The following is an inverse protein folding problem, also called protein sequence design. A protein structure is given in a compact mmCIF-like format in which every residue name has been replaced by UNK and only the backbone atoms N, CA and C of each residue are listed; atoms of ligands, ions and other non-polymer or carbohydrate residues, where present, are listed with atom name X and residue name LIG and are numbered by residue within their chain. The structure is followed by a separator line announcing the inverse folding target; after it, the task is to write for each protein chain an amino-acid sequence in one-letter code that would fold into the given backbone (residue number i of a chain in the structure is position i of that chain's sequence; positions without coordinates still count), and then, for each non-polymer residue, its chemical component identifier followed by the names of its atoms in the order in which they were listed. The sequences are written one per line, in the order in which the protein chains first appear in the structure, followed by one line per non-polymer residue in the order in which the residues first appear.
data_IF_367315252164
#
_entry.id   IF_367315252164
#
_cell.length_a   1.000
_cell.length_b   1.000
_cell.length_c   1.000
_cell.angle_alpha   90.00
_cell.angle_beta   90.00
_cell.angle_gamma   90.00
#
_symmetry.space_group_name_H-M   'P 1'
#
loop_
_entity.id
_entity.type
_entity.pdbx_description
1 polymer ?
#
# COMPACT_ATOMS: atom_id res chain seq x y z
N UNK A 1 22.41 -8.17 12.59
CA UNK A 1 22.22 -6.60 12.59
C UNK A 1 21.01 -6.42 12.69
N UNK A 2 20.32 -5.75 13.45
CA UNK A 2 18.69 -5.74 13.53
C UNK A 2 17.82 -5.71 12.62
N UNK A 3 17.12 -7.06 12.46
CA UNK A 3 16.12 -7.17 11.42
C UNK A 3 15.03 -5.66 11.50
N UNK A 4 14.62 -5.27 12.70
CA UNK A 4 14.30 -3.94 12.80
C UNK A 4 15.20 -2.91 12.00
N UNK A 5 16.51 -2.50 11.68
CA UNK A 5 16.80 -1.88 10.87
C UNK A 5 17.01 -2.11 9.52
N UNK A 6 16.70 -3.27 9.29
CA UNK A 6 16.24 -3.46 7.86
C UNK A 6 14.73 -3.39 7.43
N UNK A 7 13.85 -3.35 8.08
CA UNK A 7 12.47 -2.65 8.26
C UNK A 7 12.41 -1.27 7.88
N UNK A 8 12.87 -0.57 9.31
CA UNK A 8 13.29 0.81 9.18
C UNK A 8 13.58 1.46 7.58
N UNK A 9 15.00 0.51 6.87
CA UNK A 9 15.46 1.23 5.82
C UNK A 9 14.48 0.63 4.91
N UNK A 10 14.14 -0.57 4.54
CA UNK A 10 13.21 -0.49 3.26
C UNK A 10 11.93 0.58 3.46
N UNK A 11 11.42 1.13 4.79
CA UNK A 11 10.33 1.94 4.83
C UNK A 11 10.50 3.26 4.42
N UNK A 12 11.71 3.84 5.26
CA UNK A 12 12.90 5.05 4.69
C UNK A 12 12.95 5.06 3.11
N UNK A 13 13.57 4.17 2.82
CA UNK A 13 13.77 4.27 1.36
C UNK A 13 12.64 3.16 0.57
N UNK A 14 11.38 3.84 0.32
CA UNK A 14 10.21 3.28 -0.25
C UNK A 14 9.64 3.75 -0.94
N UNK A 15 9.31 3.45 -1.75
CA UNK A 15 8.81 4.23 -3.35
C UNK A 15 7.05 5.11 -2.35
N UNK A 16 7.08 3.96 -1.32
CA UNK A 16 5.32 4.47 -0.49
C UNK A 16 5.96 6.09 -0.08
N UNK A 17 7.12 5.90 1.02
CA UNK A 17 7.52 7.30 1.13
C UNK A 17 7.99 8.06 0.18
N UNK A 18 8.73 7.49 -1.17
CA UNK A 18 8.50 8.65 -2.06
C UNK A 18 7.13 9.23 -2.31
N UNK A 19 5.95 8.08 -3.15
CA UNK A 19 4.92 8.87 -3.31
C UNK A 19 4.40 9.79 -2.22
N UNK A 20 4.31 9.42 -1.06
CA UNK A 20 3.75 10.51 0.64
C UNK A 20 4.61 11.64 0.06
N UNK A 21 5.88 12.01 0.00
CA UNK A 21 6.87 13.37 -0.19
C UNK A 21 6.49 13.61 -1.53
N UNK A 22 6.13 13.37 -2.42
CA UNK A 22 5.83 13.99 -3.77
C UNK A 22 4.51 14.81 -3.65
N UNK A 23 3.46 13.84 -2.77
CA UNK A 23 2.10 14.44 -2.40
C UNK A 23 2.16 15.74 -1.73
N UNK A 24 3.13 15.66 -0.97
CA UNK A 24 3.65 16.83 -0.09
C UNK A 24 4.14 17.78 -0.45
N UNK A 25 4.93 17.66 -1.47
CA UNK A 25 5.42 18.32 -1.91
C UNK A 25 4.95 19.26 -3.28
N UNK A 26 3.88 18.76 -3.69
CA UNK A 26 2.81 18.66 -4.94
C UNK A 26 1.46 19.52 -4.07
N UNK A 27 1.25 19.51 -2.75
CA UNK A 27 0.27 19.90 -2.01
C UNK A 27 0.92 22.09 -1.38
N UNK A 28 2.32 21.79 -1.14
CA UNK A 28 2.59 22.72 -1.01
C UNK A 28 2.60 23.66 -2.55
N UNK A 29 3.17 23.17 -3.57
CA UNK A 29 3.22 23.88 -4.71
C UNK A 29 2.44 23.71 -5.41
N UNK A 30 1.15 23.22 -5.67
CA UNK A 30 -0.09 23.36 -6.26
C UNK A 30 -0.93 22.78 -5.06
N UNK A 31 -1.53 23.35 -4.26
CA UNK A 31 -2.55 23.21 -2.83
C UNK A 31 -4.07 23.61 -3.69
N UNK A 32 -4.17 24.50 -5.38
CA UNK A 32 -5.28 24.00 -6.22
C UNK A 32 -6.06 22.93 -6.58
N UNK A 33 -5.34 21.85 -6.52
CA UNK A 33 -5.48 20.15 -7.30
C UNK A 33 -6.39 20.08 -6.00
N UNK A 34 -5.47 19.76 -4.86
CA UNK A 34 -5.97 18.70 -3.69
C UNK A 34 -7.53 19.63 -3.41
N UNK A 35 -7.56 20.86 -3.17
CA UNK A 35 -8.68 21.38 -3.14
C UNK A 35 -9.57 21.32 -3.61
N UNK A 36 -9.22 21.35 -4.95
CA UNK A 36 -10.57 20.81 -5.92
C UNK A 36 -11.43 19.43 -5.83
N UNK A 37 -10.31 18.34 -6.05
CA UNK A 37 -10.63 16.65 -5.17
C UNK A 37 -11.62 16.98 -3.79
N UNK A 38 -10.84 17.89 -2.99
CA UNK A 38 -11.63 17.89 -1.77
C UNK A 38 -12.93 18.15 -1.46
N UNK A 39 -13.25 19.48 -2.48
CA UNK A 39 -14.55 20.22 -2.67
C UNK A 39 -15.01 19.49 -3.58
N UNK A 40 -15.11 18.49 -4.25
CA UNK A 40 -15.88 17.50 -4.96
C UNK A 40 -16.76 16.37 -4.08
N UNK A 41 -15.32 16.01 -2.93
CA UNK A 41 -15.71 15.25 -2.45
C UNK A 41 -16.63 15.41 -1.29
N UNK A 42 -16.74 17.09 -1.18
CA UNK A 42 -18.05 17.64 0.15
C UNK A 42 -18.75 17.98 -0.60
N UNK A 43 -18.79 17.94 -1.59
CA UNK A 43 -20.50 18.55 -2.44
C UNK A 43 -20.78 17.33 -3.05
N UNK A 44 -20.71 15.88 -2.16
CA UNK A 44 -21.45 14.77 -2.87
C UNK A 44 -21.52 13.78 -1.44
N UNK A 45 -22.77 13.77 -0.62
CA UNK A 45 -22.47 12.85 0.64
C UNK A 45 -22.54 11.15 0.09
N UNK A 46 -23.10 10.92 -1.06
CA UNK A 46 -22.37 9.54 -1.27
C UNK A 46 -21.37 9.03 -1.56
N UNK A 47 -20.61 9.95 -2.03
CA UNK A 47 -19.38 9.71 -2.22
C UNK A 47 -18.22 9.29 -1.41
N UNK A 48 -18.83 9.45 -0.05
CA UNK A 48 -17.68 9.37 1.23
C UNK A 48 -18.04 7.85 1.56
N UNK A 49 -19.16 6.95 1.60
CA UNK A 49 -19.55 5.86 1.93
C UNK A 49 -18.47 5.32 0.98
N UNK A 50 -18.35 5.29 -0.14
CA UNK A 50 -17.08 4.14 -0.93
C UNK A 50 -15.57 4.61 -0.57
N UNK A 51 -15.26 5.53 -0.04
CA UNK A 51 -13.79 6.27 0.02
C UNK A 51 -12.94 4.67 0.79
N UNK A 52 -13.29 4.47 1.48
CA UNK A 52 -12.88 2.89 2.15
C UNK A 52 -12.93 1.76 1.19
N UNK A 53 -13.60 1.98 0.74
CA UNK A 53 -13.56 0.21 -0.56
C UNK A 53 -12.26 0.34 -1.46
N UNK A 54 -11.78 1.63 -1.74
CA UNK A 54 -10.82 1.31 -2.55
C UNK A 54 -9.26 0.86 -1.62
N UNK A 55 -9.11 1.18 -0.37
CA UNK A 55 -7.65 0.94 0.42
C UNK A 55 -7.95 -0.59 0.72
N UNK A 56 -9.26 -0.63 1.10
CA UNK A 56 -9.61 -2.09 1.66
C UNK A 56 -9.27 -3.17 0.25
N UNK A 57 -9.86 -2.67 -1.00
CA UNK A 57 -9.77 -3.55 -1.84
C UNK A 57 -8.05 -3.52 -2.15
N UNK A 58 -7.40 -2.96 -2.15
CA UNK A 58 -5.71 -3.14 -2.27
C UNK A 58 -5.11 -3.73 -1.53
N UNK A 59 -5.51 -3.49 -0.18
CA UNK A 59 -5.68 -4.43 1.12
C UNK A 59 -5.84 -5.92 1.01
N UNK A 60 -7.05 -6.31 -0.04
CA UNK A 60 -7.49 -7.97 -0.02
C UNK A 60 -6.43 -8.15 -1.42
N UNK A 61 -6.42 -7.18 -2.27
CA UNK A 61 -5.33 -7.66 -3.52
C UNK A 61 -3.92 -8.18 -2.80
N UNK A 62 -3.39 -7.50 -1.82
CA UNK A 62 -2.10 -7.28 -1.47
C UNK A 62 -2.19 -8.51 -0.43
N UNK A 63 -3.18 -8.77 0.19
CA UNK A 63 -3.64 -10.51 0.76
C UNK A 63 -3.33 -11.52 0.08
N UNK A 64 -4.03 -11.64 -1.39
CA UNK A 64 -4.44 -12.38 -2.08
C UNK A 64 -2.81 -13.02 -3.26
N UNK A 65 -2.12 -11.80 -3.20
CA UNK A 65 -1.09 -12.14 -3.74
C UNK A 65 -0.07 -12.71 -2.83
N UNK A 66 0.00 -12.05 -1.36
CA UNK A 66 1.27 -12.32 -0.33
C UNK A 66 0.76 -13.60 -0.25
N UNK A 67 -0.19 -14.54 0.02
CA UNK A 67 -0.46 -16.10 0.16
C UNK A 67 0.26 -16.41 -0.94
N UNK A 68 0.20 -16.27 -2.32
CA UNK A 68 0.63 -17.30 -3.44
C UNK A 68 1.99 -16.92 -3.12
N UNK A 69 3.32 -15.99 -2.12
CA UNK A 69 4.08 -16.13 -1.92
C UNK A 69 4.73 -16.56 -1.51
N UNK A 70 3.95 -16.44 0.02
CA UNK A 70 4.21 -16.81 1.39
C UNK A 70 3.64 -18.32 1.61
N UNK A 71 2.84 -18.85 1.12
CA UNK A 71 2.18 -20.43 1.18
C UNK A 71 2.64 -21.38 -0.13
N UNK A 72 3.19 -22.50 0.29
CA UNK A 72 3.85 -23.58 -0.16
C UNK A 72 2.29 -24.04 -0.68
N UNK A 73 2.46 -23.69 -2.13
CA UNK A 73 1.66 -24.56 -3.28
C UNK A 73 1.89 -26.02 -3.11
N UNK A 74 0.81 -26.60 -3.16
CA UNK A 74 0.55 -27.76 -2.61
C UNK A 74 1.13 -29.00 -3.95
N UNK A 75 2.69 -29.37 -3.44
CA UNK A 75 3.53 -29.50 -4.56
C UNK A 75 4.64 -29.19 -4.75
N UNK A 76 5.93 -29.71 -3.80
CA UNK A 76 7.31 -30.15 -3.57
C UNK A 76 8.19 -28.49 -4.59
N UNK A 77 7.70 -27.65 -5.46
CA UNK A 77 7.96 -26.46 -5.69
C UNK A 77 8.42 -25.49 -4.93
N UNK A 78 7.91 -24.77 -3.59
CA UNK A 78 8.00 -23.97 -3.09
C UNK A 78 9.64 -24.30 -2.14
N UNK A 79 9.63 -25.57 -2.04
CA UNK A 79 11.10 -25.78 -1.13
C UNK A 79 12.37 -24.95 -1.03
N UNK A 80 12.29 -24.87 -2.70
CA UNK A 80 13.56 -24.05 -2.60
C UNK A 80 13.48 -22.36 -2.51
N UNK A 81 12.88 -22.02 -2.37
CA UNK A 81 12.41 -20.48 -1.66
C UNK A 81 12.74 -20.21 -0.11
N UNK A 82 12.22 -21.13 0.89
CA UNK A 82 12.83 -21.12 1.92
C UNK A 82 13.92 -21.84 2.29
N UNK A 83 14.55 -21.95 1.27
CA UNK A 83 16.05 -22.31 1.00
C UNK A 83 16.84 -21.24 0.59
N UNK A 84 15.93 -20.28 -0.09
CA UNK A 84 17.22 -18.75 -0.37
C UNK A 84 17.21 -17.90 1.08
N UNK A 85 18.57 -17.91 1.37
CA UNK A 85 19.05 -17.12 2.44
C UNK A 85 18.68 -15.97 2.73
N UNK A 86 18.30 -15.28 1.82
CA UNK A 86 17.27 -13.77 1.78
C UNK A 86 16.15 -13.92 1.83
N UNK A 87 15.27 -14.91 1.89
CA UNK A 87 13.12 -14.92 1.92
C UNK A 87 12.90 -14.29 2.84
N UNK A 88 14.14 -14.29 3.80
CA UNK A 88 13.20 -13.50 5.12
C UNK A 88 13.14 -11.85 4.61
N UNK A 89 13.93 -11.31 3.58
CA UNK A 89 13.62 -9.94 3.83
C UNK A 89 12.31 -9.94 2.63
N UNK A 90 11.61 -11.02 2.47
CA UNK A 90 10.19 -10.87 1.24
C UNK A 90 9.52 -10.58 2.23
N UNK A 91 9.85 -11.80 2.86
CA UNK A 91 8.95 -11.93 3.91
C UNK A 91 8.07 -10.72 5.40
N UNK A 92 9.48 -9.73 5.51
CA UNK A 92 9.58 -9.01 6.46
C UNK A 92 8.67 -7.69 5.41
N UNK A 93 8.94 -7.78 3.95
CA UNK A 93 8.13 -6.61 2.94
C UNK A 93 6.92 -7.02 3.28
N UNK A 94 6.45 -8.42 2.97
CA UNK A 94 5.27 -8.52 2.95
C UNK A 94 4.21 -8.12 4.36
N UNK A 95 5.39 -7.88 5.63
CA UNK A 95 4.18 -7.77 6.60
C UNK A 95 4.09 -6.22 6.52
N UNK A 96 5.57 -5.36 6.36
CA UNK A 96 5.76 -4.08 6.22
C UNK A 96 4.33 -3.56 5.05
N UNK A 97 3.87 -4.25 3.72
CA UNK A 97 3.40 -3.68 2.98
C UNK A 97 1.33 -3.60 3.81
N UNK A 98 1.41 -4.78 4.44
CA UNK A 98 0.07 -4.78 5.31
C UNK A 98 0.04 -3.87 6.34
N UNK A 99 0.92 -3.47 6.77
CA UNK A 99 1.10 -2.75 8.00
C UNK A 99 0.45 -1.32 7.10
N UNK A 100 1.25 -0.96 6.47
CA UNK A 100 1.02 0.48 5.18
C UNK A 100 -0.61 0.36 4.91
N UNK A 101 -1.03 -0.65 4.11
CA UNK A 101 -2.11 -0.92 3.63
C UNK A 101 -3.59 -1.08 4.86
N UNK A 102 -2.97 -1.59 5.84
CA UNK A 102 -3.88 -1.39 6.88
C UNK A 102 -3.54 0.36 7.77
N UNK A 103 -3.23 1.17 7.56
CA UNK A 103 -2.96 2.65 7.69
C UNK A 103 -3.62 3.16 7.29
N UNK A 104 -3.21 2.91 5.84
CA UNK A 104 -4.20 3.52 4.86
C UNK A 104 -5.67 3.63 4.45
N UNK A 105 -5.81 2.20 5.02
CA UNK A 105 -7.47 1.56 5.34
C UNK A 105 -7.91 2.90 6.97
N UNK A 106 -7.24 2.63 8.05
CA UNK A 106 -7.50 3.90 8.82
C UNK A 106 -7.43 4.88 8.41
N UNK A 107 -6.71 5.74 7.74
CA UNK A 107 -6.59 6.96 7.29
C UNK A 107 -7.94 7.14 6.53
N UNK A 108 -8.34 6.48 5.05
CA UNK A 108 -9.70 6.02 4.58
C UNK A 108 -10.98 6.33 5.03
N UNK A 109 -10.67 5.77 6.44
CA UNK A 109 -12.03 5.46 7.81
C UNK A 109 -11.98 6.80 8.53
N UNK A 110 -11.10 7.55 8.96
CA UNK A 110 -11.00 8.91 9.35
C UNK A 110 -11.71 9.91 8.82
N UNK A 111 -11.18 9.46 7.33
CA UNK A 111 -11.81 10.67 6.26
C UNK A 111 -13.39 10.71 6.49
N UNK A 112 -14.20 9.80 6.34
CA UNK A 112 -15.40 8.96 6.72
C UNK A 112 -16.19 9.55 7.58
N UNK A 113 -15.76 9.42 9.10
CA UNK A 113 -15.87 10.24 10.29
C UNK A 113 -15.53 11.77 10.68
N UNK A 114 -14.34 11.99 10.32
CA UNK A 114 -14.31 13.56 10.22
C UNK A 114 -14.26 14.46 9.14
N UNK A 115 -14.78 13.47 7.86
CA UNK A 115 -15.36 14.70 6.13
C UNK A 115 -15.47 15.95 7.21
N UNK A 116 -16.41 16.65 7.75
CA UNK A 116 -17.15 17.66 8.07
C UNK A 116 -16.02 18.72 8.50
N UNK A 117 -15.18 18.35 9.46
CA UNK A 117 -14.85 18.78 10.40
C UNK A 117 -13.00 19.45 9.44
N UNK A 118 -12.74 18.72 8.80
CA UNK A 118 -11.28 18.62 7.72
C UNK A 118 -11.44 19.75 6.44
N UNK A 119 -10.94 20.83 6.56
CA UNK A 119 -10.63 21.66 5.36
C UNK A 119 -10.26 20.56 4.24
N UNK A 120 -11.33 21.11 3.26
CA UNK A 120 -10.97 20.35 1.68
C UNK A 120 -9.99 19.91 1.30
N UNK A 121 -8.85 21.05 1.40
CA UNK A 121 -6.92 21.18 0.87
C UNK A 121 -6.64 19.42 1.43
N UNK A 122 -6.89 19.35 3.45
CA UNK A 122 -6.29 18.11 4.22
C UNK A 122 -6.90 17.02 3.52
N UNK A 123 -8.30 16.91 3.35
CA UNK A 123 -9.24 16.04 2.83
C UNK A 123 -8.73 15.24 1.63
N UNK A 124 -8.51 16.10 0.30
CA UNK A 124 -8.06 16.29 -0.87
C UNK A 124 -6.21 15.36 -0.90
N UNK A 125 -5.67 15.68 -0.01
CA UNK A 125 -4.44 15.15 0.43
C UNK A 125 -4.74 13.75 0.88
N UNK A 126 -5.41 13.63 1.79
CA UNK A 126 -5.08 12.26 2.75
C UNK A 126 -6.20 11.35 1.77
N UNK A 127 -7.17 11.30 1.12
CA UNK A 127 -7.73 10.84 0.19
C UNK A 127 -6.95 10.14 -0.93
N UNK A 128 -6.16 11.50 -1.42
CA UNK A 128 -4.57 10.82 -2.99
C UNK A 128 -3.93 9.85 -2.12
N UNK A 129 -3.32 10.29 -0.92
CA UNK A 129 -2.47 9.73 -0.09
C UNK A 129 -2.67 8.36 0.48
N UNK A 130 -3.79 7.56 0.65
CA UNK A 130 -4.31 6.80 1.09
C UNK A 130 -4.65 5.86 -0.02
N UNK A 131 -5.32 6.55 -1.23
CA UNK A 131 -5.36 5.52 -2.03
C UNK A 131 -3.77 5.17 -2.89
N UNK A 132 -3.43 6.26 -3.65
CA UNK A 132 -1.55 6.31 -3.91
C UNK A 132 -0.75 4.97 -3.38
N UNK A 133 -0.66 5.52 -1.85
CA UNK A 133 0.40 4.46 -1.26
C UNK A 133 0.01 2.93 -1.39
N UNK A 134 -1.64 3.26 -0.97
CA UNK A 134 -2.23 1.39 -0.81
C UNK A 134 -2.34 0.23 -2.47
N UNK A 135 -2.79 1.38 -3.47
CA UNK A 135 -2.87 1.19 -5.18
C UNK A 135 -0.63 1.02 -4.91
N UNK A 136 -0.14 1.41 -4.99
CA UNK A 136 1.46 1.25 -5.36
C UNK A 136 2.19 0.41 -4.48
N UNK A 137 1.38 -0.43 -2.79
CA UNK A 137 1.66 -1.35 -2.45
C UNK A 137 1.40 -2.55 -2.77
N UNK A 138 0.11 -2.71 -3.34
CA UNK A 138 -0.54 -4.03 -3.58
C UNK A 138 0.43 -4.22 -5.68
N UNK A 139 0.43 -2.83 -6.12
CA UNK A 139 1.04 -3.58 -7.00
C UNK A 139 2.85 -3.95 -7.09
N UNK A 140 3.33 -3.17 -5.92
CA UNK A 140 4.55 -3.79 -5.83
C UNK A 140 4.41 -5.06 -5.35
N UNK A 141 3.66 -5.68 -4.52
CA UNK A 141 3.68 -6.86 -4.27
C UNK A 141 2.84 -8.03 -5.12
N UNK A 142 2.06 -7.39 -6.05
CA UNK A 142 1.74 -8.10 -7.23
C UNK A 142 3.06 -8.20 -8.32
N UNK A 143 3.79 -7.26 -8.72
CA UNK A 143 4.86 -7.59 -8.86
C UNK A 143 6.18 -8.44 -8.49
N UNK A 144 6.04 -8.21 -6.91
CA UNK A 144 7.26 -9.47 -6.62
C UNK A 144 6.46 -11.11 -6.85
N UNK A 145 4.89 -11.31 -6.74
CA UNK A 145 4.25 -12.37 -6.73
C UNK A 145 4.65 -13.01 -8.11
N UNK A 146 4.37 -11.99 -9.02
CA UNK A 146 4.67 -12.59 -11.04
C UNK A 146 5.95 -12.87 -11.13
N UNK A 147 7.14 -12.44 -10.51
CA UNK A 147 8.50 -12.32 -10.55
C UNK A 147 9.14 -13.94 -9.44
N UNK A 148 8.62 -13.96 -8.19
CA UNK A 148 8.93 -14.98 -8.05
C UNK A 148 8.27 -16.30 -8.41
N UNK A 149 7.14 -16.33 -9.22
CA UNK A 149 6.58 -17.46 -10.22
C UNK A 149 7.33 -17.89 -11.04
N UNK A 150 7.74 -16.72 -11.75
CA UNK A 150 8.46 -17.00 -13.11
C UNK A 150 10.01 -17.98 -12.91
N UNK A 151 10.50 -17.15 -11.69
CA UNK A 151 11.98 -17.84 -11.17
C UNK A 151 11.34 -19.11 -11.07
N UNK A 152 10.79 -19.34 -10.20
CA UNK A 152 10.25 -20.72 -9.77
C UNK A 152 9.70 -21.74 -10.89
N UNK A 153 8.95 -21.10 -11.83
CA UNK A 153 8.51 -22.10 -12.98
C UNK A 153 10.24 -22.30 -13.91
N UNK A 154 10.78 -21.70 -13.75
CA UNK A 154 12.34 -21.21 -14.59
C UNK A 154 13.35 -22.48 -14.08
N UNK A 155 13.22 -23.19 -12.62
CA UNK A 155 14.00 -23.92 -11.66
C UNK A 155 13.31 -25.24 -11.67
N UNK A 156 12.14 -25.33 -11.62
CA UNK A 156 11.01 -26.55 -11.30
C UNK A 156 11.44 -27.58 -12.49
#
# INVERSE_FOLDING_TARGET
MSRVIDIFRFTLISFELLVFLLLLALNYHFPEFFYIVGNKLKGNDELWKFIPLLPVAFLGVTHQRAQKVSAPLEGTSNKQLYEWCSFHKVFDRIIASYFICILCCFMSFSIWFFAEELNQNHLGVLLLASIAISGLTAFQISLASMRIRQIIEQYS
#
